data_IF_181174883828
#
_entry.id   IF_181174883828
#
_cell.length_a   1.000
_cell.length_b   1.000
_cell.length_c   1.000
_cell.angle_alpha   90.00
_cell.angle_beta   90.00
_cell.angle_gamma   90.00
#
_symmetry.space_group_name_H-M   'P 1'
#
loop_
_entity.id
_entity.type
_entity.pdbx_description
1 polymer ?
#
# COMPACT_ATOMS: atom_id res chain seq x y z
N UNK A 1 -10.78 10.68 11.79
CA UNK A 1 -10.35 10.75 10.47
C UNK A 1 -9.05 11.28 10.64
N UNK A 2 -7.92 10.54 10.44
CA UNK A 2 -6.52 11.39 9.63
C UNK A 2 -6.57 10.87 8.23
N UNK A 3 -6.71 12.46 7.54
CA UNK A 3 -6.30 12.24 6.20
C UNK A 3 -5.36 12.49 5.26
N UNK A 4 -4.70 12.01 4.58
CA UNK A 4 -3.18 12.01 4.04
C UNK A 4 -3.42 12.81 3.11
N UNK A 5 -3.67 14.38 3.30
CA UNK A 5 -3.94 15.71 2.74
C UNK A 5 -2.98 16.77 3.23
N UNK A 6 -1.88 16.86 2.25
CA UNK A 6 -1.10 18.59 2.81
C UNK A 6 -1.85 18.82 1.05
N UNK A 7 -1.46 20.35 1.49
CA UNK A 7 -2.35 21.03 0.39
C UNK A 7 -1.98 20.95 -1.26
N UNK A 8 -0.26 20.69 -1.55
CA UNK A 8 -0.28 19.93 -2.67
C UNK A 8 0.66 18.74 -2.55
N UNK A 9 0.07 17.91 -3.44
CA UNK A 9 0.46 16.21 -3.20
C UNK A 9 2.18 16.55 -3.62
N UNK A 10 3.18 16.07 -2.89
CA UNK A 10 4.72 16.13 -3.01
C UNK A 10 5.03 14.66 -3.72
N UNK A 11 4.22 13.72 -3.81
CA UNK A 11 4.41 12.57 -3.88
C UNK A 11 5.00 11.68 -3.54
N UNK A 12 5.30 12.35 -1.80
CA UNK A 12 6.28 11.52 -1.31
C UNK A 12 5.30 10.23 -0.53
N UNK A 13 6.11 8.43 -0.12
CA UNK A 13 5.06 7.94 -0.15
C UNK A 13 4.84 8.26 1.52
N UNK A 14 3.67 8.21 2.27
CA UNK A 14 3.63 7.98 3.10
C UNK A 14 2.92 6.58 4.13
N UNK A 15 3.21 6.63 5.31
CA UNK A 15 2.82 5.45 6.53
C UNK A 15 1.94 5.75 7.79
N UNK A 16 1.25 5.05 8.13
CA UNK A 16 0.75 4.88 9.35
C UNK A 16 0.58 3.60 9.82
N UNK A 17 0.89 3.66 11.39
CA UNK A 17 1.07 2.69 12.35
C UNK A 17 0.66 2.44 13.43
N UNK A 18 -0.78 1.81 13.51
CA UNK A 18 -1.26 2.28 15.29
C UNK A 18 -1.86 0.77 15.52
N UNK A 19 -0.84 0.83 17.07
CA UNK A 19 -1.67 -0.04 17.77
C UNK A 19 -3.23 0.11 18.09
N UNK A 20 -3.87 -0.88 18.33
CA UNK A 20 -5.30 -1.31 18.66
C UNK A 20 -5.01 -1.24 20.25
N UNK A 21 -6.11 -0.17 20.48
CA UNK A 21 -6.69 -0.01 21.81
C UNK A 21 -7.79 0.20 22.14
N UNK A 22 -8.46 1.14 22.78
CA UNK A 22 -10.26 1.04 22.77
C UNK A 22 -10.23 2.05 22.44
N UNK A 23 -9.70 2.68 21.57
CA UNK A 23 -10.54 4.14 20.73
C UNK A 23 -10.45 3.53 19.08
N UNK A 24 -11.64 3.71 18.65
CA UNK A 24 -11.84 4.02 17.30
C UNK A 24 -11.58 4.92 16.66
N UNK A 25 -10.79 4.00 15.52
CA UNK A 25 -10.06 5.03 14.06
C UNK A 25 -10.13 4.41 12.96
N UNK A 26 -9.84 5.30 12.03
CA UNK A 26 -10.04 5.35 10.05
C UNK A 26 -8.73 5.37 9.64
N UNK A 27 -7.95 4.91 9.14
CA UNK A 27 -6.63 4.87 7.99
C UNK A 27 -7.05 5.08 6.36
N UNK A 28 -7.43 6.38 5.86
CA UNK A 28 -8.33 5.72 4.35
C UNK A 28 -6.71 6.67 3.54
N UNK A 29 -6.67 5.79 2.07
CA UNK A 29 -6.03 5.97 1.23
C UNK A 29 -6.70 6.09 -0.46
N UNK A 30 -7.05 7.08 -0.61
CA UNK A 30 -7.96 7.79 -1.44
C UNK A 30 -7.18 8.35 -2.86
N UNK A 31 -8.53 8.24 -4.22
CA UNK A 31 -7.52 8.87 -4.85
C UNK A 31 -6.89 7.68 -6.06
N UNK A 32 -6.60 6.53 -5.97
CA UNK A 32 -5.87 5.58 -6.29
C UNK A 32 -5.35 5.83 -7.72
N UNK A 33 -4.77 6.21 -8.51
CA UNK A 33 -4.51 6.05 -9.95
C UNK A 33 -3.69 5.33 -10.65
N UNK A 34 -3.08 4.51 -10.20
CA UNK A 34 -1.36 4.18 -10.46
C UNK A 34 -0.51 4.05 -9.22
N UNK A 35 -0.76 4.36 -8.07
CA UNK A 35 -0.24 4.06 -7.01
C UNK A 35 -0.50 3.11 -6.08
N UNK A 36 0.12 2.48 -5.53
CA UNK A 36 0.04 1.16 -4.25
C UNK A 36 -0.39 1.58 -3.15
N UNK A 37 -1.33 0.82 -2.11
CA UNK A 37 -1.42 1.09 -0.63
C UNK A 37 -1.12 -0.62 -0.41
N UNK A 38 -0.04 -0.45 0.71
CA UNK A 38 0.17 -2.29 1.16
C UNK A 38 -0.28 -1.39 2.66
N UNK A 39 -0.96 -2.75 2.94
CA UNK A 39 -1.46 -2.70 4.62
C UNK A 39 -1.54 -4.26 4.69
N UNK A 40 -0.71 -3.99 5.92
CA UNK A 40 0.24 -5.03 7.06
C UNK A 40 -1.38 -4.78 8.44
N UNK A 41 -2.22 -5.99 8.75
CA UNK A 41 -2.79 -5.79 9.46
C UNK A 41 -2.74 -7.08 10.45
N UNK A 42 -2.39 -7.22 11.88
CA UNK A 42 -2.66 -8.45 12.64
C UNK A 42 -4.58 -8.09 13.60
N UNK A 43 -3.59 -8.64 15.35
CA UNK A 43 -4.66 -8.26 15.86
C UNK A 43 -4.67 -7.70 17.09
N UNK A 44 -3.40 -7.21 16.61
CA UNK A 44 -2.79 -5.87 17.67
C UNK A 44 -2.30 -4.85 16.88
N UNK A 45 -2.27 -4.82 15.99
CA UNK A 45 -1.97 -3.18 15.02
C UNK A 45 -2.26 -3.61 13.37
N UNK A 46 -1.77 -2.17 13.20
CA UNK A 46 -2.28 -2.30 11.64
C UNK A 46 -0.76 -1.01 11.22
N UNK A 47 -0.61 -1.62 10.17
CA UNK A 47 0.69 -0.81 9.05
C UNK A 47 0.06 -0.61 7.74
N UNK A 48 -0.33 0.87 7.42
CA UNK A 48 -0.88 1.56 5.78
C UNK A 48 -0.10 2.17 5.55
N UNK A 49 0.46 2.16 4.31
CA UNK A 49 0.78 2.86 3.45
C UNK A 49 0.26 3.39 2.16
N UNK A 50 0.76 4.56 1.38
CA UNK A 50 0.40 5.17 0.50
C UNK A 50 1.27 5.24 -0.48
N UNK A 51 1.93 4.60 -1.70
CA UNK A 51 3.05 4.42 -2.35
C UNK A 51 2.57 5.30 -3.60
N UNK A 52 3.40 6.59 -4.20
CA UNK A 52 2.68 6.85 -5.28
C UNK A 52 3.36 6.57 -6.72
N UNK A 53 3.04 6.47 -7.62
CA UNK A 53 2.72 6.37 -8.66
C UNK A 53 4.34 5.98 -9.80
N UNK A 54 4.47 7.88 -10.02
CA UNK A 54 5.32 8.41 -10.47
C UNK A 54 7.26 8.15 -9.65
N UNK A 55 6.92 8.40 -8.36
CA UNK A 55 8.02 8.55 -7.15
C UNK A 55 8.18 7.68 -6.70
N UNK A 56 7.51 6.37 -6.27
CA UNK A 56 7.81 5.57 -5.88
C UNK A 56 7.59 4.17 -6.93
N UNK A 57 7.43 4.09 -7.65
CA UNK A 57 6.43 2.98 -8.63
C UNK A 57 7.46 3.28 -10.08
N UNK A 58 7.90 4.70 -10.15
CA UNK A 58 8.43 4.68 -11.49
C UNK A 58 7.37 4.90 -12.42
N UNK A 59 7.48 5.46 -14.01
CA UNK A 59 6.42 5.45 -15.24
C UNK A 59 8.00 4.68 -15.73
N UNK A 60 6.61 4.20 -17.01
CA UNK A 60 7.46 3.25 -18.25
C UNK A 60 8.08 4.47 -19.45
N UNK A 61 8.73 5.59 -19.03
CA UNK A 61 8.79 6.83 -19.86
C UNK A 61 10.58 6.96 -19.85
N UNK A 62 10.55 7.99 -20.96
CA UNK A 62 12.25 8.06 -21.21
C UNK A 62 12.63 8.92 -19.63
N UNK A 63 13.52 8.62 -19.29
CA UNK A 63 13.91 9.34 -17.96
C UNK A 63 13.62 9.46 -16.54
N UNK A 64 12.37 8.64 -16.50
CA UNK A 64 11.54 8.09 -15.34
C UNK A 64 12.72 6.14 -14.74
N UNK A 65 12.00 6.10 -13.68
CA UNK A 65 12.39 4.72 -13.11
C UNK A 65 12.03 4.00 -13.73
N UNK A 66 12.47 2.57 -14.28
CA UNK A 66 11.81 1.81 -15.12
C UNK A 66 11.33 0.80 -13.74
N UNK A 67 9.79 0.07 -13.83
CA UNK A 67 8.95 -0.60 -13.23
C UNK A 67 9.62 -2.13 -13.72
N UNK A 68 10.63 -2.11 -14.14
CA UNK A 68 11.72 -3.36 -14.05
C UNK A 68 12.04 -3.97 -12.20
N UNK A 69 12.37 -4.70 -11.82
CA UNK A 69 13.04 -5.28 -10.68
C UNK A 69 14.21 -4.47 -10.41
N UNK A 70 14.79 -4.88 -9.47
CA UNK A 70 16.52 -4.62 -8.96
C UNK A 70 16.51 -3.00 -9.15
N UNK A 71 15.83 -2.45 -9.65
CA UNK A 71 15.48 -0.47 -9.77
C UNK A 71 16.50 0.12 -8.08
N UNK A 72 17.54 0.87 -8.16
CA UNK A 72 17.98 0.94 -7.10
C UNK A 72 17.26 2.76 -6.59
N UNK A 73 16.52 3.18 -6.89
CA UNK A 73 15.82 4.15 -6.97
C UNK A 73 14.61 3.99 -5.78
N UNK A 74 13.70 2.45 -6.43
CA UNK A 74 12.74 1.78 -5.87
C UNK A 74 13.29 1.27 -4.71
N UNK A 75 14.14 0.51 -4.24
CA UNK A 75 15.07 0.08 -3.11
C UNK A 75 15.35 1.11 -1.81
N UNK A 76 15.48 2.35 -2.07
CA UNK A 76 15.46 3.70 -1.27
C UNK A 76 14.48 4.09 -1.20
N UNK A 77 13.77 4.17 -2.20
CA UNK A 77 12.29 5.03 -2.05
C UNK A 77 11.27 4.07 -1.11
N UNK A 78 10.98 3.10 -1.60
CA UNK A 78 10.04 1.84 -1.45
C UNK A 78 10.81 0.86 0.02
N UNK A 79 11.45 -0.16 -0.46
CA UNK A 79 12.11 -1.14 0.19
C UNK A 79 12.78 -0.46 2.05
N UNK A 80 13.47 0.47 1.44
CA UNK A 80 13.85 1.28 2.89
C UNK A 80 13.31 1.55 4.25
N UNK A 81 12.12 2.21 2.98
CA UNK A 81 11.05 2.99 4.01
C UNK A 81 9.86 1.70 4.65
N UNK A 82 9.77 0.65 3.85
CA UNK A 82 8.79 -0.43 4.82
C UNK A 82 9.85 -1.11 5.93
N UNK A 83 11.27 -1.07 5.81
CA UNK A 83 12.14 -1.16 6.90
C UNK A 83 12.25 0.04 8.02
N UNK A 84 12.01 0.99 7.63
CA UNK A 84 11.99 2.03 8.82
C UNK A 84 13.72 2.52 8.83
N UNK A 85 14.62 2.42 7.23
CA UNK A 85 15.74 2.38 6.96
C UNK A 85 15.86 4.14 6.57
N UNK A 86 16.08 4.60 7.03
CA UNK A 86 17.07 6.04 6.38
C UNK A 86 17.65 6.07 5.27
N UNK A 87 17.28 7.29 4.39
CA UNK A 87 18.35 6.96 2.71
C UNK A 87 19.43 8.33 3.40
N UNK A 88 20.46 8.03 3.31
CA UNK A 88 21.39 8.98 4.04
C UNK A 88 22.48 10.00 2.66
N UNK A 89 22.31 8.93 1.47
CA UNK A 89 22.81 9.16 0.20
C UNK A 89 22.06 8.94 -1.57
N UNK A 90 20.91 9.59 -0.92
CA UNK A 90 19.99 9.47 -2.29
C UNK A 90 20.51 9.07 -3.55
N UNK A 91 20.30 8.26 -4.64
CA UNK A 91 20.65 8.70 -5.79
C UNK A 91 19.68 9.64 -6.65
N UNK A 92 19.75 9.90 -7.55
CA UNK A 92 18.56 10.85 -8.50
C UNK A 92 17.88 9.68 -8.72
N UNK A 93 16.55 9.82 -8.82
CA UNK A 93 15.61 9.36 -10.50
C UNK A 93 15.88 10.23 -11.13
N UNK A 94 16.02 9.93 -12.34
CA UNK A 94 16.11 11.02 -14.13
C UNK A 94 14.85 11.71 -13.96
N UNK A 95 14.12 11.61 -13.23
CA UNK A 95 12.78 11.91 -12.75
C UNK A 95 12.83 13.06 -11.96
N UNK A 96 12.80 13.03 -10.72
CA UNK A 96 13.04 13.75 -9.38
C UNK A 96 14.10 13.42 -8.26
N UNK A 97 14.01 14.41 -7.83
CA UNK A 97 15.12 14.43 -6.19
C UNK A 97 14.53 13.61 -5.20
N UNK A 98 15.05 12.96 -4.36
CA UNK A 98 14.65 12.20 -3.45
C UNK A 98 13.65 13.19 -2.05
N UNK A 99 12.84 12.53 -1.80
CA UNK A 99 12.11 13.31 -1.17
C UNK A 99 11.56 12.07 0.33
N UNK A 100 12.06 12.23 1.13
CA UNK A 100 11.76 11.06 2.09
C UNK A 100 10.40 10.88 2.79
N UNK A 101 10.18 9.99 2.80
CA UNK A 101 8.57 9.14 3.01
C UNK A 101 8.34 9.76 4.39
N UNK A 102 6.68 9.84 4.82
CA UNK A 102 6.72 10.28 5.86
C UNK A 102 6.04 9.13 6.74
N UNK A 103 6.20 8.86 8.28
CA UNK A 103 5.23 7.88 8.68
C UNK A 103 6.62 7.01 9.07
N UNK A 104 6.26 5.77 10.27
CA UNK A 104 7.66 5.05 9.80
C UNK A 104 7.59 3.61 9.60
N UNK A 105 8.36 3.03 9.30
CA UNK A 105 8.66 1.48 8.58
C UNK A 105 7.69 0.95 9.46
N UNK A 106 7.81 -0.78 8.82
CA UNK A 106 6.95 -1.70 9.94
C UNK A 106 7.66 -1.99 10.73
N UNK A 107 6.93 -2.26 12.13
CA UNK A 107 7.65 -2.74 13.49
C UNK A 107 6.82 -4.06 13.38
N UNK A 108 8.41 -4.99 12.69
CA UNK A 108 7.89 -6.53 13.00
C UNK A 108 7.25 -6.69 14.63
N UNK A 109 7.08 -6.15 15.93
CA UNK A 109 7.35 -6.32 16.97
C UNK A 109 5.82 -6.70 17.39
N UNK A 110 5.05 -5.39 16.52
CA UNK A 110 3.13 -5.96 15.93
C UNK A 110 2.75 -6.68 15.57
N UNK A 111 3.80 -7.35 14.67
CA UNK A 111 3.25 -8.52 13.93
C UNK A 111 3.61 -10.08 13.91
N UNK A 112 4.59 -10.21 15.01
CA UNK A 112 6.03 -11.31 14.90
C UNK A 112 4.71 -12.55 15.68
N UNK A 113 3.59 -12.56 16.74
CA UNK A 113 3.22 -13.38 17.37
C UNK A 113 2.76 -14.20 16.55
N UNK A 114 3.03 -15.48 15.28
CA UNK A 114 3.05 -16.16 14.29
C UNK A 114 1.54 -16.81 14.78
N UNK A 115 1.42 -17.45 15.75
CA UNK A 115 0.24 -18.12 16.71
C UNK A 115 -1.14 -17.26 16.85
N UNK A 116 -1.24 -15.98 17.15
CA UNK A 116 -2.03 -15.19 17.44
C UNK A 116 -2.34 -14.12 16.47
N UNK A 117 -0.97 -13.43 15.96
CA UNK A 117 -1.44 -12.41 15.10
C UNK A 117 -2.20 -12.38 14.38
N UNK A 118 -2.54 -13.44 13.73
CA UNK A 118 -2.99 -13.94 12.09
C UNK A 118 -2.44 -13.17 11.48
N UNK A 119 -1.47 -12.34 11.20
CA UNK A 119 -0.77 -11.10 10.26
C UNK A 119 -1.16 -11.66 8.89
N UNK A 120 -1.52 -10.21 8.19
CA UNK A 120 -2.03 -10.79 6.58
C UNK A 120 -1.54 -9.06 6.27
N UNK A 121 -0.84 -9.59 5.19
CA UNK A 121 -0.59 -8.27 3.92
C UNK A 121 -1.39 -8.46 2.68
N UNK A 122 -1.97 -6.89 2.86
CA UNK A 122 -2.89 -6.80 1.70
C UNK A 122 -1.85 -5.80 0.91
N UNK A 123 -2.01 -6.07 -0.71
CA UNK A 123 -0.98 -5.48 -1.79
C UNK A 123 -2.25 -4.67 -2.63
N UNK A 124 -2.78 -3.46 -2.48
CA UNK A 124 -3.66 -3.10 -3.76
C UNK A 124 -3.39 -1.87 -4.54
N UNK A 125 -2.66 -2.45 -5.92
CA UNK A 125 -1.67 -1.90 -6.82
C UNK A 125 -2.54 -2.23 -8.44
N UNK A 126 -2.21 -1.41 -9.12
CA UNK A 126 -2.96 -0.90 -10.69
C UNK A 126 -2.18 -2.65 -11.30
N UNK A 127 -3.91 -2.54 -12.07
CA UNK A 127 -3.22 -3.22 -13.25
C UNK A 127 -2.80 -2.45 -14.81
N UNK A 128 -2.16 -2.94 -15.79
CA UNK A 128 -1.80 -1.61 -16.67
C UNK A 128 -2.89 -1.18 -16.96
N UNK A 129 -3.07 0.31 -17.65
CA UNK A 129 -3.74 1.03 -18.20
C UNK A 129 -4.17 0.00 -19.66
N UNK A 130 -5.90 0.52 -19.41
CA UNK A 130 -6.30 -0.32 -20.29
C UNK A 130 -7.16 -1.92 -20.51
N UNK A 131 -6.15 -2.23 -19.37
CA UNK A 131 -7.23 -3.79 -19.06
C UNK A 131 -8.44 -3.50 -18.70
N UNK A 132 -8.93 -5.10 -18.67
CA UNK A 132 -10.64 -4.68 -18.22
C UNK A 132 -10.84 -5.89 -17.33
N UNK A 133 -11.87 -5.86 -16.51
CA UNK A 133 -12.52 -6.71 -15.04
C UNK A 133 -11.74 -8.21 -15.22
N UNK A 134 -11.72 -8.73 -16.72
CA UNK A 134 -11.28 -9.96 -16.92
C UNK A 134 -10.04 -9.76 -16.29
N UNK A 135 -8.96 -8.68 -16.30
CA UNK A 135 -7.31 -8.94 -16.09
C UNK A 135 -6.96 -9.04 -14.84
N UNK A 136 -8.23 -8.78 -13.76
CA UNK A 136 -7.85 -8.85 -12.45
C UNK A 136 -6.84 -9.79 -11.76
N UNK A 137 -7.70 -11.13 -12.43
CA UNK A 137 -7.28 -12.50 -12.20
C UNK A 137 -5.96 -13.07 -12.43
N UNK A 138 -5.39 -12.05 -13.85
CA UNK A 138 -4.06 -12.28 -14.19
C UNK A 138 -2.87 -11.51 -14.25
N UNK A 139 -2.16 -12.51 -13.47
CA UNK A 139 -1.15 -12.14 -12.90
C UNK A 139 -0.03 -11.13 -13.82
N UNK A 140 0.14 -11.45 -15.00
CA UNK A 140 0.60 -10.40 -16.07
C UNK A 140 0.32 -9.28 -16.41
N UNK A 141 -0.94 -9.15 -15.82
CA UNK A 141 -2.22 -7.35 -16.01
C UNK A 141 -1.26 -6.69 -15.04
N UNK A 142 -0.73 -7.08 -13.61
CA UNK A 142 -0.13 -5.78 -12.62
C UNK A 142 0.95 -5.34 -13.80
N UNK A 143 0.91 -3.89 -13.08
CA UNK A 143 1.60 -2.95 -13.79
C UNK A 143 2.61 -3.12 -13.25
N UNK A 144 3.61 -3.59 -12.19
CA UNK A 144 4.51 -3.40 -11.25
C UNK A 144 4.57 -4.45 -10.35
N UNK A 145 4.08 -5.62 -11.36
CA UNK A 145 4.77 -7.01 -11.45
C UNK A 145 5.42 -7.55 -10.32
N UNK A 146 7.00 -6.63 -11.26
CA UNK A 146 8.21 -7.42 -10.55
C UNK A 146 8.68 -6.94 -9.24
N UNK A 147 7.28 -5.94 -8.44
CA UNK A 147 7.67 -5.24 -7.19
C UNK A 147 6.44 -5.81 -6.28
N UNK A 148 5.06 -5.79 -6.46
CA UNK A 148 4.14 -6.47 -5.90
C UNK A 148 3.75 -7.56 -6.28
N UNK A 149 3.93 -8.24 -7.24
CA UNK A 149 3.99 -9.70 -7.97
C UNK A 149 4.17 -10.67 -6.68
N UNK A 150 3.70 -11.82 -6.88
CA UNK A 150 3.69 -13.09 -6.08
C UNK A 150 5.34 -13.26 -6.17
N UNK A 151 5.96 -13.52 -5.48
CA UNK A 151 7.44 -12.87 -5.09
C UNK A 151 8.14 -11.69 -5.26
N UNK A 152 7.50 -10.91 -5.81
CA UNK A 152 7.92 -9.28 -5.74
C UNK A 152 8.86 -8.74 -4.93
N UNK A 153 9.71 -8.03 -5.29
CA UNK A 153 10.48 -7.16 -4.03
C UNK A 153 9.83 -6.97 -2.82
N UNK A 154 8.33 -6.12 -2.68
CA UNK A 154 8.04 -5.88 -1.86
C UNK A 154 8.00 -6.77 -0.71
N UNK A 155 7.12 -8.32 -1.39
CA UNK A 155 6.99 -9.75 -0.54
C UNK A 155 8.03 -10.22 -0.42
N UNK A 156 8.98 -9.91 -1.13
CA UNK A 156 10.57 -10.66 -0.01
C UNK A 156 11.12 -9.82 1.01
N UNK A 157 10.89 -7.97 0.79
CA UNK A 157 11.41 -7.50 1.59
C UNK A 157 10.27 -7.58 3.19
N UNK A 158 9.03 -8.04 2.96
CA UNK A 158 8.11 -7.94 4.39
C UNK A 158 8.64 -9.57 4.81
N UNK A 159 8.99 -10.02 3.86
CA UNK A 159 8.99 -11.63 4.30
C UNK A 159 10.40 -11.82 5.18
N UNK A 160 11.09 -10.42 4.76
CA UNK A 160 12.80 -10.23 5.37
C UNK A 160 12.46 -9.85 6.96
N UNK A 161 11.77 -8.55 7.30
CA UNK A 161 11.09 -7.59 8.05
C UNK A 161 10.73 -8.49 9.53
N UNK A 162 9.55 -9.85 8.99
CA UNK A 162 8.90 -10.76 9.45
C UNK A 162 10.36 -11.97 9.98
N UNK A 163 11.12 -11.97 9.65
CA UNK A 163 11.96 -13.21 9.80
C UNK A 163 11.09 -14.73 9.30
N UNK A 164 10.01 -14.52 7.95
CA UNK A 164 9.77 -15.47 7.93
C UNK A 164 10.05 -16.10 6.35
N UNK A 165 9.95 -17.05 5.95
CA UNK A 165 9.83 -17.38 4.54
C UNK A 165 8.56 -17.23 3.54
N UNK A 166 7.40 -17.43 3.99
CA UNK A 166 6.56 -17.03 3.35
C UNK A 166 5.46 -16.41 4.27
N UNK A 167 5.34 -14.35 3.96
CA UNK A 167 4.20 -13.91 4.03
C UNK A 167 2.98 -14.41 4.07
N UNK A 168 1.53 -14.21 5.07
CA UNK A 168 0.41 -14.63 4.04
C UNK A 168 0.20 -12.90 3.30
N UNK A 169 0.09 -13.25 2.60
CA UNK A 169 -0.30 -12.15 1.45
C UNK A 169 -1.16 -11.83 0.87
N UNK A 170 -2.24 -11.08 0.23
CA UNK A 170 -3.02 -11.11 -0.72
C UNK A 170 -2.85 -9.74 -1.73
N UNK A 171 -2.93 -9.92 -2.80
CA UNK A 171 -2.47 -8.72 -4.02
C UNK A 171 -4.19 -8.77 -4.59
N UNK A 172 -4.14 -7.44 -4.36
CA UNK A 172 -5.34 -6.83 -5.03
C UNK A 172 -5.48 -5.83 -5.87
N UNK A 173 -5.42 -6.19 -7.28
CA UNK A 173 -5.43 -5.55 -8.28
C UNK A 173 -6.26 -4.89 -8.41
N UNK A 174 -6.57 -3.62 -9.14
CA UNK A 174 -7.07 -2.64 -9.39
C UNK A 174 -7.37 -1.89 -10.84
N UNK A 175 -8.30 -1.98 -11.09
CA UNK A 175 -8.39 -0.83 -12.89
C UNK A 175 -8.03 0.53 -12.32
N UNK A 176 -6.72 1.48 -12.64
CA UNK A 176 -6.74 2.51 -12.53
C UNK A 176 -7.76 3.61 -13.57
N UNK A 177 -7.86 4.79 -13.20
CA UNK A 177 -8.59 5.71 -13.87
C UNK A 177 -7.25 6.05 -14.86
N UNK A 178 -7.50 6.52 -15.65
CA UNK A 178 -6.72 7.34 -16.51
C UNK A 178 -6.77 8.86 -16.50
N UNK A 179 -6.25 9.09 -15.92
CA UNK A 179 -6.49 11.17 -15.43
C UNK A 179 -6.20 11.70 -16.31
N UNK A 180 -5.31 11.52 -17.54
CA UNK A 180 -5.08 11.86 -18.72
C UNK A 180 -6.33 12.17 -20.10
N UNK A 181 -7.50 11.18 -19.18
CA UNK A 181 -8.99 11.02 -20.53
C UNK A 181 -9.63 11.74 -19.11
N UNK A 182 -9.90 13.33 -19.54
CA UNK A 182 -10.91 14.21 -19.15
C UNK A 182 -12.19 13.68 -17.84
N UNK A 183 -13.14 12.48 -18.78
CA UNK A 183 -14.03 12.28 -18.24
C UNK A 183 -13.81 11.25 -16.78
N UNK A 184 -12.77 10.47 -17.01
CA UNK A 184 -12.31 9.91 -16.34
C UNK A 184 -11.41 10.87 -15.10
N UNK A 185 -10.32 11.10 -15.46
CA UNK A 185 -10.04 12.47 -14.10
C UNK A 185 -11.09 12.91 -13.39
N UNK A 186 -12.26 13.46 -13.80
CA UNK A 186 -13.46 14.01 -13.50
C UNK A 186 -14.05 13.15 -12.53
N UNK A 187 -13.75 11.51 -12.53
CA UNK A 187 -14.47 10.70 -11.92
C UNK A 187 -13.22 10.54 -10.29
N UNK A 188 -12.06 11.04 -10.32
CA UNK A 188 -11.23 10.64 -9.39
C UNK A 188 -11.85 11.26 -8.13
N UNK A 189 -11.75 9.96 -6.89
CA UNK A 189 -12.45 10.75 -5.41
C UNK A 189 -13.70 10.83 -5.30
N UNK A 190 -14.48 10.92 -6.26
CA UNK A 190 -15.96 10.89 -6.26
C UNK A 190 -16.21 9.75 -5.66
N UNK A 191 -16.47 8.59 -6.23
CA UNK A 191 -16.78 7.30 -5.54
C UNK A 191 -16.15 6.40 -4.77
N UNK A 192 -16.15 5.07 -4.32
CA UNK A 192 -15.25 4.06 -3.79
C UNK A 192 -14.05 3.59 -4.91
N UNK A 193 -13.66 3.85 -6.23
CA UNK A 193 -12.99 3.51 -7.25
C UNK A 193 -11.59 3.79 -6.30
N UNK A 194 -10.71 3.34 -6.61
CA UNK A 194 -9.12 3.70 -5.69
C UNK A 194 -8.95 3.99 -4.42
N UNK A 195 -9.80 3.29 -3.74
CA UNK A 195 -10.40 3.96 -2.17
C UNK A 195 -10.03 2.70 -1.49
N UNK A 196 -9.05 2.55 -0.54
CA UNK A 196 -8.61 1.84 0.57
C UNK A 196 -8.72 2.68 1.49
N UNK A 197 -9.83 1.78 2.66
CA UNK A 197 -10.33 2.35 4.01
C UNK A 197 -9.90 0.78 4.94
N UNK A 198 -8.62 1.10 5.98
CA UNK A 198 -8.90 0.16 7.40
C UNK A 198 -9.97 1.27 8.32
N UNK A 199 -10.69 0.40 9.28
CA UNK A 199 -11.16 0.53 10.57
C UNK A 199 -11.20 -0.50 11.39
N UNK A 200 -10.92 0.26 12.74
CA UNK A 200 -10.76 -0.55 13.40
C UNK A 200 -11.95 0.10 14.63
N UNK A 201 -12.75 -0.74 15.77
CA UNK A 201 -13.35 -0.50 16.57
C UNK A 201 -13.17 -1.65 17.44
N UNK A 202 -13.04 -1.06 18.82
CA UNK A 202 -12.73 -2.05 19.64
C UNK A 202 -14.39 -2.76 20.64
N UNK A 203 -15.28 -2.18 19.92
CA UNK A 203 -16.74 -2.59 20.22
C UNK A 203 -17.57 -2.77 19.10
N UNK A 204 -16.84 -3.50 18.19
CA UNK A 204 -17.89 -3.85 16.90
C UNK A 204 -19.03 -4.39 17.00
N UNK A 205 -19.29 -5.17 18.04
CA UNK A 205 -20.75 -5.45 18.59
C UNK A 205 -21.41 -5.02 19.65
N UNK A 206 -20.99 -4.61 20.24
CA UNK A 206 -21.70 -3.79 21.33
C UNK A 206 -21.62 -4.52 22.21
N UNK A 207 -20.61 -5.30 22.99
CA UNK A 207 -20.24 -6.39 23.46
C UNK A 207 -19.24 -6.26 24.19
N UNK A 208 -18.17 -5.47 23.48
CA UNK A 208 -16.78 -5.27 23.93
C UNK A 208 -15.97 -6.40 23.32
N UNK A 209 -16.35 -6.32 22.18
CA UNK A 209 -15.62 -7.50 20.61
C UNK A 209 -15.35 -6.58 20.02
N UNK A 210 -13.28 -6.67 20.35
CA UNK A 210 -13.04 -6.12 19.01
C UNK A 210 -12.49 -6.88 17.82
N UNK A 211 -12.49 -5.65 16.45
CA UNK A 211 -12.98 -6.17 15.04
C UNK A 211 -12.14 -4.82 14.01
N UNK A 212 -11.48 -5.34 13.05
CA UNK A 212 -11.27 -4.20 11.81
C UNK A 212 -11.71 -4.52 10.69
N UNK A 213 -12.16 -3.78 9.90
CA UNK A 213 -12.95 -3.91 8.45
C UNK A 213 -11.44 -3.24 7.59
N UNK A 214 -11.74 -3.90 6.35
CA UNK A 214 -10.81 -3.31 5.50
C UNK A 214 -11.28 -3.12 4.22
N UNK A 215 -12.11 -2.14 3.30
CA UNK A 215 -12.59 -1.60 2.67
C UNK A 215 -11.21 -1.53 1.43
N UNK A 216 -11.32 -2.15 0.23
CA UNK A 216 -10.61 -1.98 -0.79
C UNK A 216 -11.51 -1.58 -2.59
N UNK A 217 -11.61 -1.04 -2.80
CA UNK A 217 -13.15 -0.48 -3.93
C UNK A 217 -14.16 -1.01 -3.14
N UNK A 218 -14.88 -2.53 -4.02
CA UNK A 218 -15.76 -3.26 -3.37
C UNK A 218 -15.66 -4.03 -3.17
N UNK A 219 -14.34 -4.65 -2.51
CA UNK A 219 -14.00 -5.97 -1.55
C UNK A 219 -13.82 -5.35 0.06
N UNK A 220 -14.42 -6.50 0.48
CA UNK A 220 -14.55 -5.84 2.52
C UNK A 220 -13.98 -7.28 2.78
N UNK A 221 -12.67 -6.84 3.62
CA UNK A 221 -12.38 -8.20 4.66
C UNK A 221 -12.99 -7.66 6.17
N UNK A 222 -12.97 -8.36 6.88
CA UNK A 222 -13.78 -8.32 8.57
C UNK A 222 -13.09 -9.56 9.16
N UNK A 223 -12.36 -8.81 9.91
CA UNK A 223 -11.98 -10.00 11.19
C UNK A 223 -12.07 -9.30 12.80
N UNK A 224 -12.88 -10.29 13.16
CA UNK A 224 -12.62 -10.19 14.76
C UNK A 224 -11.53 -10.37 15.42
N UNK A 225 -11.40 -10.01 16.05
CA UNK A 225 -9.80 -9.97 17.03
C UNK A 225 -9.58 -10.35 18.69
#
# INVERSE_FOLDING_TARGET
MVLFAKSVPDERAVSQQVEFADTPFSIISARMHGCTTIVVAGTRAVWMTHLWESYSNGKDVQGENLTNGGDPAFAQRVLMFLRGQQVSNPLPSGYKDYISPDGPGIDANLFNNGATDQTHVYIFTPVKYGAARGDLNNPNSLKYAARYGAGGEVVNTIADIFGVTRPRVTIVPYIPLNTNDPAQGAQLGKDARGTVLFQYDPDSDGNGKKAWRLFMEARMVYKTI
#
